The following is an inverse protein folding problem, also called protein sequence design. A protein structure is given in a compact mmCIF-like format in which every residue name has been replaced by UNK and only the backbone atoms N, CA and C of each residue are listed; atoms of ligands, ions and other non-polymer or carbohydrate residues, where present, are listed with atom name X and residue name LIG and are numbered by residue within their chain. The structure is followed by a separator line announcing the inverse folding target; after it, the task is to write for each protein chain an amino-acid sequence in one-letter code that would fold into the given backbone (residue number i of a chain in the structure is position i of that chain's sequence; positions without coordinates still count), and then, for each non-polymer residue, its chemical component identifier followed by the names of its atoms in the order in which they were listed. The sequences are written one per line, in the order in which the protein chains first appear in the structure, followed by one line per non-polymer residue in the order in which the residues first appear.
data_IF_808900501452
#
_entry.id   IF_808900501452
#
_cell.length_a   1.000
_cell.length_b   1.000
_cell.length_c   1.000
_cell.angle_alpha   90.00
_cell.angle_beta   90.00
_cell.angle_gamma   90.00
#
_symmetry.space_group_name_H-M   'P 1'
#
loop_
_entity.id
_entity.type
_entity.pdbx_description
1 polymer ?
#
# COMPACT_ATOMS: atom_id res chain seq x y z
N UNK A 1 -24.31 58.15 -10.66
CA UNK A 1 -24.46 58.29 -11.72
C UNK A 1 -22.70 58.36 -12.46
N UNK A 2 -22.77 57.00 -12.65
CA UNK A 2 -21.61 56.24 -14.04
C UNK A 2 -22.17 55.58 -15.07
N UNK A 3 -22.05 55.47 -16.16
CA UNK A 3 -22.87 55.03 -16.85
C UNK A 3 -22.24 53.23 -17.49
N UNK A 4 -22.77 52.18 -17.96
CA UNK A 4 -23.35 51.69 -18.94
C UNK A 4 -21.91 50.93 -19.20
N UNK A 5 -22.26 49.27 -19.03
CA UNK A 5 -22.15 48.62 -20.05
C UNK A 5 -21.52 48.45 -21.34
N UNK A 6 -21.14 47.19 -22.05
CA UNK A 6 -21.50 45.88 -21.64
C UNK A 6 -20.93 44.92 -21.76
N UNK A 7 -21.40 43.37 -21.11
CA UNK A 7 -22.16 42.24 -21.54
C UNK A 7 -20.96 41.68 -22.92
N UNK A 8 -20.67 40.66 -22.63
CA UNK A 8 -19.82 39.66 -23.04
C UNK A 8 -20.69 37.66 -22.79
N UNK A 9 -21.39 37.61 -22.97
CA UNK A 9 -22.13 35.72 -22.82
C UNK A 9 -21.51 34.99 -24.40
N UNK A 10 -20.91 33.94 -23.54
CA UNK A 10 -20.51 33.01 -24.45
C UNK A 10 -20.77 31.73 -23.27
N UNK A 11 -21.92 30.89 -23.57
CA UNK A 11 -22.24 29.57 -24.09
C UNK A 11 -21.46 28.49 -23.68
N UNK A 12 -21.72 27.73 -22.98
CA UNK A 12 -21.89 26.00 -22.59
C UNK A 12 -22.12 25.48 -23.92
N UNK A 13 -21.32 24.56 -24.33
CA UNK A 13 -21.76 23.49 -25.43
C UNK A 13 -21.80 21.98 -24.46
N UNK A 14 -23.45 21.43 -24.43
CA UNK A 14 -23.87 20.07 -24.46
C UNK A 14 -24.93 19.95 -25.37
N UNK A 15 -25.35 19.06 -25.67
CA UNK A 15 -24.55 17.62 -26.17
C UNK A 15 -25.04 17.17 -27.51
N UNK A 16 -24.01 16.55 -28.29
CA UNK A 16 -24.19 15.70 -29.37
C UNK A 16 -25.51 14.81 -29.36
N UNK A 17 -26.06 14.71 -29.73
CA UNK A 17 -26.75 12.83 -29.85
C UNK A 17 -27.38 12.90 -31.43
N UNK A 18 -26.61 11.52 -31.61
CA UNK A 18 -25.97 11.67 -33.30
C UNK A 18 -26.61 9.57 -32.88
N UNK A 19 -27.52 9.16 -33.09
CA UNK A 19 -27.90 8.03 -33.39
C UNK A 19 -27.40 7.32 -34.57
N UNK A 20 -26.61 6.26 -34.66
CA UNK A 20 -26.33 5.25 -36.36
C UNK A 20 -25.79 4.41 -35.91
N UNK A 21 -26.72 2.90 -35.29
CA UNK A 21 -27.21 2.35 -36.37
C UNK A 21 -25.90 1.25 -36.99
N UNK A 22 -25.93 -0.08 -36.82
CA UNK A 22 -25.25 -1.29 -37.55
C UNK A 22 -23.74 -1.45 -36.66
N UNK A 23 -22.99 -2.31 -36.82
CA UNK A 23 -23.83 -3.78 -36.65
C UNK A 23 -23.22 -5.04 -35.77
N UNK A 24 -24.57 -5.72 -35.37
CA UNK A 24 -24.11 -6.75 -34.20
C UNK A 24 -23.28 -7.79 -35.42
N UNK A 25 -22.33 -8.35 -34.47
CA UNK A 25 -21.52 -9.34 -35.60
C UNK A 25 -22.21 -10.79 -34.85
N UNK A 26 -22.46 -11.65 -35.48
CA UNK A 26 -22.80 -12.97 -35.14
C UNK A 26 -21.90 -14.03 -34.79
N UNK A 27 -22.29 -14.46 -33.68
CA UNK A 27 -21.27 -15.50 -33.60
C UNK A 27 -20.95 -16.40 -34.07
N UNK A 28 -19.57 -16.80 -34.25
CA UNK A 28 -19.85 -18.27 -35.36
C UNK A 28 -20.08 -19.15 -34.45
N UNK A 29 -21.21 -19.68 -35.29
CA UNK A 29 -21.59 -21.41 -35.05
C UNK A 29 -20.79 -22.56 -34.69
N UNK A 30 -21.25 -23.28 -33.84
CA UNK A 30 -20.56 -24.87 -33.66
C UNK A 30 -20.44 -25.39 -34.84
N UNK A 31 -19.46 -26.06 -34.66
CA UNK A 31 -18.79 -27.39 -35.59
C UNK A 31 -19.22 -28.75 -35.34
N UNK A 32 -19.55 -29.44 -35.91
CA UNK A 32 -20.57 -30.40 -35.74
C UNK A 32 -19.46 -31.97 -35.08
N UNK A 33 -20.06 -32.71 -34.02
CA UNK A 33 -19.59 -33.75 -33.56
C UNK A 33 -19.11 -34.84 -34.58
N UNK A 34 -18.05 -35.28 -33.76
CA UNK A 34 -17.35 -36.73 -34.33
C UNK A 34 -16.39 -37.04 -35.63
N UNK A 35 -15.26 -37.32 -35.03
CA UNK A 35 -14.36 -38.54 -35.56
C UNK A 35 -13.64 -39.10 -34.37
N UNK A 36 -13.31 -40.10 -34.02
CA UNK A 36 -12.49 -40.68 -32.93
C UNK A 36 -10.85 -40.36 -33.36
N UNK A 37 -10.49 -40.12 -32.44
CA UNK A 37 -8.92 -40.03 -32.36
C UNK A 37 -8.43 -41.25 -31.35
N UNK A 38 -8.13 -42.22 -31.02
CA UNK A 38 -7.68 -43.14 -29.72
C UNK A 38 -6.37 -42.56 -29.58
N UNK A 39 -6.49 -41.77 -28.61
CA UNK A 39 -4.78 -41.68 -28.29
C UNK A 39 -4.81 -42.43 -27.17
N UNK A 40 -2.90 -43.15 -27.39
CA UNK A 40 -2.50 -43.93 -27.44
C UNK A 40 -2.08 -43.79 -25.33
N UNK A 41 -2.42 -44.81 -24.09
CA UNK A 41 -2.29 -44.36 -22.62
C UNK A 41 -0.77 -44.43 -22.82
N UNK A 42 -0.09 -43.56 -22.48
CA UNK A 42 1.86 -43.28 -21.86
C UNK A 42 1.86 -41.75 -21.58
N UNK A 43 2.26 -41.98 -20.30
CA UNK A 43 2.91 -41.72 -19.22
C UNK A 43 2.77 -41.33 -18.36
N UNK A 44 2.75 -42.24 -16.95
CA UNK A 44 2.97 -41.88 -15.43
C UNK A 44 3.73 -40.19 -15.22
N UNK A 45 3.17 -39.29 -14.80
CA UNK A 45 3.84 -38.96 -13.97
C UNK A 45 5.01 -38.45 -13.59
N UNK A 46 6.03 -38.14 -14.38
CA UNK A 46 7.41 -37.32 -14.59
C UNK A 46 7.51 -36.53 -13.58
N UNK A 47 7.25 -36.42 -12.42
CA UNK A 47 7.55 -35.50 -10.82
C UNK A 47 8.94 -35.26 -11.51
N UNK A 48 8.93 -34.15 -12.13
CA UNK A 48 10.37 -33.67 -12.10
C UNK A 48 11.35 -33.41 -10.66
N UNK A 49 12.16 -34.48 -10.13
CA UNK A 49 12.37 -34.03 -8.97
C UNK A 49 12.97 -32.71 -8.77
N UNK A 50 12.59 -31.68 -7.81
CA UNK A 50 12.80 -30.70 -7.35
C UNK A 50 14.07 -30.68 -6.85
N UNK A 51 14.88 -30.48 -7.63
CA UNK A 51 16.13 -30.19 -7.07
C UNK A 51 16.48 -29.47 -5.82
N UNK A 52 16.80 -30.45 -4.75
CA UNK A 52 16.73 -30.13 -2.83
C UNK A 52 17.42 -28.56 -2.87
N UNK A 53 18.96 -28.50 -3.66
CA UNK A 53 19.30 -26.95 -3.82
C UNK A 53 18.70 -26.27 -4.47
N UNK A 54 17.78 -25.72 -5.74
CA UNK A 54 17.03 -25.43 -5.98
C UNK A 54 16.03 -24.75 -5.24
N UNK A 55 15.18 -25.39 -4.28
CA UNK A 55 14.42 -25.12 -2.99
C UNK A 55 15.11 -24.59 -1.99
N UNK A 56 16.10 -24.86 -2.01
CA UNK A 56 16.94 -24.21 -0.81
C UNK A 56 17.48 -22.61 -0.81
N UNK A 57 17.41 -22.75 -2.40
CA UNK A 57 17.87 -21.45 -2.61
C UNK A 57 16.36 -20.37 -3.09
N UNK A 58 15.56 -20.91 -3.47
CA UNK A 58 14.28 -20.12 -3.40
C UNK A 58 13.63 -19.76 -1.78
N UNK A 59 13.97 -20.43 -0.62
CA UNK A 59 13.75 -20.34 0.22
C UNK A 59 14.74 -19.04 1.17
N UNK A 60 15.85 -19.52 0.98
CA UNK A 60 16.57 -18.39 1.16
C UNK A 60 16.82 -17.08 -0.02
N UNK A 61 16.25 -16.65 -0.33
CA UNK A 61 15.40 -16.04 -1.31
C UNK A 61 14.31 -14.86 -1.01
N UNK A 62 13.43 -15.96 -0.30
CA UNK A 62 12.00 -15.67 -0.26
C UNK A 62 12.00 -15.13 1.66
N UNK A 63 13.03 -15.64 2.43
CA UNK A 63 13.54 -15.14 3.64
C UNK A 63 14.73 -13.97 3.20
N UNK A 64 14.79 -13.39 2.60
CA UNK A 64 15.86 -12.50 2.29
C UNK A 64 15.03 -11.22 2.28
N UNK A 65 13.87 -11.21 0.98
CA UNK A 65 12.70 -10.72 1.02
C UNK A 65 11.97 -10.42 1.76
N UNK A 66 11.38 -10.79 2.67
CA UNK A 66 10.71 -11.15 3.82
C UNK A 66 11.38 -10.35 4.76
N UNK A 67 12.49 -10.57 5.26
CA UNK A 67 13.27 -9.49 5.76
C UNK A 67 13.45 -8.18 5.61
N UNK A 68 13.60 -8.10 4.36
CA UNK A 68 13.54 -6.51 3.75
C UNK A 68 12.03 -5.61 3.56
N UNK A 69 10.76 -6.60 3.58
CA UNK A 69 10.06 -6.15 3.47
C UNK A 69 9.52 -5.91 5.18
N UNK A 70 9.79 -6.78 6.04
CA UNK A 70 9.58 -6.72 7.34
C UNK A 70 9.87 -5.37 7.89
N UNK A 71 11.47 -4.88 7.75
CA UNK A 71 12.28 -3.97 8.11
C UNK A 71 11.45 -2.55 7.81
N UNK A 72 11.06 -2.93 6.28
CA UNK A 72 10.04 -1.57 5.76
C UNK A 72 9.03 -1.21 6.31
N UNK A 73 8.03 -2.67 6.98
CA UNK A 73 6.79 -2.66 7.73
C UNK A 73 7.25 -1.98 8.77
N UNK A 74 8.18 -2.36 9.82
CA UNK A 74 8.27 -1.86 10.75
C UNK A 74 9.24 -0.27 10.77
N UNK A 75 9.93 0.00 9.76
CA UNK A 75 10.38 1.44 9.71
C UNK A 75 9.21 2.22 9.65
N UNK A 76 8.12 1.57 9.26
CA UNK A 76 6.88 2.81 8.23
C UNK A 76 6.07 2.66 9.75
N UNK A 77 5.30 1.64 10.73
CA UNK A 77 4.62 1.38 11.50
C UNK A 77 5.58 2.01 12.62
N UNK A 78 6.57 1.92 12.55
CA UNK A 78 7.18 3.41 14.21
C UNK A 78 7.02 4.90 13.58
N UNK A 79 7.38 4.73 12.25
CA UNK A 79 7.27 6.66 11.87
C UNK A 79 5.64 6.94 12.56
N UNK A 80 4.91 6.43 11.60
CA UNK A 80 3.23 6.86 11.87
C UNK A 80 2.68 6.93 13.61
N UNK A 81 3.67 5.60 14.18
CA UNK A 81 3.37 5.72 16.10
C UNK A 81 3.82 6.91 16.48
N UNK A 82 5.07 7.05 16.59
CA UNK A 82 5.63 8.57 16.19
C UNK A 82 5.07 9.88 16.48
N UNK A 83 4.50 9.87 14.64
CA UNK A 83 3.95 10.85 14.50
C UNK A 83 2.62 11.24 15.19
N UNK A 84 1.78 10.01 15.34
CA UNK A 84 0.35 10.10 16.28
C UNK A 84 0.72 10.38 17.90
N UNK A 85 1.92 9.81 18.17
CA UNK A 85 2.34 10.85 19.98
C UNK A 85 2.75 12.68 19.29
N UNK A 86 3.46 12.51 18.19
CA UNK A 86 3.44 13.90 18.04
C UNK A 86 2.15 14.81 17.71
N UNK A 87 1.51 14.61 16.79
CA UNK A 87 0.20 15.23 16.39
C UNK A 87 -0.71 15.25 18.20
N UNK A 88 -0.84 14.03 19.04
CA UNK A 88 -1.31 14.38 20.32
C UNK A 88 -0.70 15.20 21.21
N UNK A 89 0.71 15.57 21.34
CA UNK A 89 1.14 16.78 22.11
C UNK A 89 0.85 17.83 21.04
N UNK A 90 0.57 17.77 20.00
CA UNK A 90 0.14 19.26 19.63
C UNK A 90 -1.01 20.20 20.17
N UNK A 91 -1.86 19.49 20.71
CA UNK A 91 -3.46 19.56 21.66
C UNK A 91 -4.56 19.41 20.80
N UNK A 92 -5.96 19.52 22.01
CA UNK A 92 -7.05 19.56 21.58
C UNK A 92 -7.74 20.46 20.31
N UNK A 93 -6.91 21.30 20.09
CA UNK A 93 -7.47 21.89 18.89
C UNK A 93 -7.14 20.92 17.39
N UNK A 94 -6.92 20.39 17.45
CA UNK A 94 -6.41 19.69 16.34
C UNK A 94 -7.12 18.16 16.42
N UNK A 95 -8.44 18.02 17.34
CA UNK A 95 -9.07 16.64 17.62
C UNK A 95 -8.93 15.60 15.97
N UNK A 96 -9.63 16.08 15.30
CA UNK A 96 -9.69 15.15 14.07
C UNK A 96 -8.25 14.54 13.19
N UNK A 97 -7.18 15.75 13.56
CA UNK A 97 -5.86 14.84 13.12
C UNK A 97 -5.36 14.12 14.25
N UNK A 98 -6.01 14.46 15.34
CA UNK A 98 -5.33 13.31 16.49
C UNK A 98 -5.56 11.97 16.25
N UNK A 99 -7.12 11.74 15.72
CA UNK A 99 -7.99 10.83 16.10
C UNK A 99 -7.50 9.69 14.30
N UNK A 100 -7.80 10.71 13.67
CA UNK A 100 -6.59 10.37 12.03
C UNK A 100 -5.01 9.93 11.99
N UNK A 101 -4.41 10.35 12.41
CA UNK A 101 -2.78 9.99 13.11
C UNK A 101 -3.00 8.77 14.14
N UNK A 102 -3.56 8.65 14.91
CA UNK A 102 -3.67 7.39 15.40
C UNK A 102 -4.60 6.51 14.79
N UNK A 103 -5.43 6.47 14.12
CA UNK A 103 -6.13 5.23 13.45
C UNK A 103 -4.86 5.09 12.38
N UNK A 104 -4.62 6.02 11.79
CA UNK A 104 -3.20 5.37 10.68
C UNK A 104 -1.96 4.54 11.53
N UNK A 105 -1.96 4.82 12.49
CA UNK A 105 -0.96 4.46 13.13
C UNK A 105 -1.47 2.82 13.84
N UNK A 106 -2.76 2.88 14.26
CA UNK A 106 -2.92 1.24 14.45
C UNK A 106 -3.26 0.68 13.34
N UNK A 107 -3.67 1.42 11.60
CA UNK A 107 -3.67 0.28 10.76
C UNK A 107 -2.68 -0.36 10.23
N UNK A 108 -1.32 0.46 10.30
CA UNK A 108 0.05 0.32 10.13
C UNK A 108 0.35 -0.67 11.07
N UNK A 109 -0.35 -0.77 11.93
CA UNK A 109 1.10 -1.81 13.31
C UNK A 109 -0.06 -2.93 12.90
N UNK A 110 -1.27 -2.89 12.48
CA UNK A 110 -1.81 -4.27 12.12
C UNK A 110 -1.31 -4.98 10.62
N UNK A 111 -0.73 -4.38 9.98
CA UNK A 111 -0.36 -4.30 8.84
C UNK A 111 0.86 -5.41 9.35
N UNK A 112 1.82 -4.72 9.78
CA UNK A 112 2.97 -5.20 10.19
C UNK A 112 2.81 -7.18 10.96
N UNK A 113 1.70 -6.65 12.10
CA UNK A 113 1.51 -7.92 12.51
C UNK A 113 0.67 -9.48 11.86
N UNK A 114 0.06 -8.74 10.59
CA UNK A 114 0.13 -9.53 9.58
C UNK A 114 0.87 -10.01 8.98
N UNK A 115 1.44 -9.32 8.29
CA UNK A 115 3.26 -9.96 7.92
C UNK A 115 3.91 -10.62 8.70
N UNK A 116 4.13 -10.53 10.33
CA UNK A 116 4.85 -11.41 10.96
C UNK A 116 4.33 -12.64 11.96
N UNK A 117 2.87 -12.98 11.44
CA UNK A 117 2.14 -14.03 11.72
C UNK A 117 1.77 -14.76 10.49
N UNK A 118 2.05 -14.59 9.46
CA UNK A 118 1.58 -15.01 8.03
C UNK A 118 2.68 -16.06 7.36
N UNK A 119 2.57 -16.95 7.07
CA UNK A 119 3.77 -17.63 6.42
C UNK A 119 4.65 -16.48 5.18
N UNK A 120 5.76 -17.16 5.21
CA UNK A 120 6.63 -15.88 3.74
C UNK A 120 5.92 -16.21 2.92
N UNK A 121 5.41 -15.40 2.44
CA UNK A 121 5.47 -14.80 1.09
C UNK A 121 5.27 -13.74 0.33
N UNK A 122 6.28 -13.23 -0.36
CA UNK A 122 6.89 -11.96 -1.39
C UNK A 122 5.57 -11.10 -1.34
N UNK A 123 4.85 -11.88 -2.26
CA UNK A 123 3.78 -10.68 -2.84
C UNK A 123 2.59 -10.00 -1.46
N UNK A 124 2.36 -11.10 -0.84
CA UNK A 124 2.01 -10.88 0.52
C UNK A 124 2.57 -9.86 1.62
N UNK A 125 3.85 -10.41 1.87
CA UNK A 125 4.82 -9.42 2.52
C UNK A 125 4.86 -7.98 1.83
N UNK A 126 5.16 -8.21 0.91
CA UNK A 126 5.05 -6.45 -0.11
C UNK A 126 4.05 -5.54 -0.03
N UNK A 127 2.82 -6.40 0.44
CA UNK A 127 1.51 -5.60 0.51
C UNK A 127 1.07 -5.03 1.64
N UNK A 128 1.60 -5.98 2.65
CA UNK A 128 1.53 -5.53 3.96
C UNK A 128 2.84 -4.33 4.24
N UNK A 129 3.84 -4.40 3.61
CA UNK A 129 4.66 -3.33 3.74
C UNK A 129 4.44 -2.04 2.83
N UNK A 130 3.55 -2.19 2.34
CA UNK A 130 2.67 -1.00 1.35
C UNK A 130 1.47 -0.50 2.16
N UNK A 131 0.92 -1.53 2.97
CA UNK A 131 -0.16 -0.58 3.50
C UNK A 131 0.27 -0.53 5.07
N UNK A 132 1.33 -0.51 5.64
CA UNK A 132 2.02 -0.04 6.91
C UNK A 132 2.71 1.56 5.94
N UNK A 133 3.02 1.73 4.98
CA UNK A 133 3.52 2.88 4.39
C UNK A 133 2.80 3.41 4.13
N UNK A 134 1.76 3.72 3.29
CA UNK A 134 0.49 4.68 3.23
C UNK A 134 -0.35 4.87 4.38
N UNK A 135 -0.13 4.15 5.43
CA UNK A 135 -0.96 4.63 6.69
C UNK A 135 0.14 5.73 7.40
N UNK A 136 1.22 5.59 7.64
CA UNK A 136 2.10 5.95 7.78
C UNK A 136 2.19 7.57 6.87
N UNK A 137 2.03 7.46 5.66
CA UNK A 137 1.51 8.70 4.57
C UNK A 137 0.32 9.60 5.20
N UNK A 138 -0.81 8.78 5.60
CA UNK A 138 -2.03 9.13 6.06
C UNK A 138 -1.63 10.06 7.65
N UNK A 139 -1.30 9.26 8.69
CA UNK A 139 -0.60 10.04 9.95
C UNK A 139 0.23 11.39 9.37
N UNK A 140 1.51 11.40 8.26
CA UNK A 140 2.20 12.32 7.83
C UNK A 140 1.50 13.47 7.21
N UNK A 141 0.81 13.40 6.76
CA UNK A 141 -0.29 14.31 6.02
C UNK A 141 -0.94 14.77 7.36
N UNK A 142 -1.37 14.47 8.47
CA UNK A 142 -1.81 15.13 10.05
C UNK A 142 -0.57 16.03 10.72
N UNK A 143 0.47 15.46 10.86
CA UNK A 143 1.84 16.01 11.33
C UNK A 143 1.40 17.58 10.56
N UNK A 144 1.28 17.46 8.87
CA UNK A 144 1.33 18.75 7.85
C UNK A 144 0.29 19.40 8.75
N UNK A 145 -1.01 19.20 8.64
CA UNK A 145 -2.31 20.06 9.06
C UNK A 145 -1.70 20.56 10.29
N UNK A 146 -1.63 19.95 11.38
CA UNK A 146 -1.08 20.76 12.72
C UNK A 146 0.34 21.36 12.54
N UNK A 147 1.08 21.23 11.88
CA UNK A 147 2.60 22.40 11.77
C UNK A 147 2.24 23.62 10.69
N UNK A 148 1.04 23.38 9.88
CA UNK A 148 0.32 24.39 8.91
C UNK A 148 1.32 24.79 8.07
N UNK A 149 2.06 25.71 8.00
CA UNK A 149 2.75 25.95 6.34
C UNK A 149 4.43 25.78 6.82
N UNK A 150 4.95 25.11 7.56
CA UNK A 150 5.68 24.48 7.94
C UNK A 150 6.62 23.97 6.70
N UNK A 151 7.47 24.36 6.39
CA UNK A 151 8.06 23.23 5.21
C UNK A 151 8.83 22.52 5.32
N UNK A 152 9.34 22.18 6.68
CA UNK A 152 10.10 20.88 6.77
C UNK A 152 8.52 19.74 7.13
N UNK A 153 7.89 20.29 7.25
CA UNK A 153 6.76 19.59 7.74
C UNK A 153 6.40 19.01 6.46
N UNK A 154 6.02 20.00 5.59
CA UNK A 154 5.39 19.54 3.83
C UNK A 154 6.35 18.81 3.15
N UNK A 155 7.60 19.03 3.75
CA UNK A 155 8.68 18.05 2.75
C UNK A 155 8.73 16.82 3.83
N UNK A 156 8.44 16.53 4.92
CA UNK A 156 7.95 15.32 5.44
C UNK A 156 7.19 14.36 4.80
N UNK A 157 5.68 15.02 4.87
CA UNK A 157 4.84 14.56 4.51
C UNK A 157 4.93 14.18 2.56
N UNK A 158 5.71 14.84 2.15
CA UNK A 158 5.96 14.78 0.75
C UNK A 158 6.71 12.95 0.45
N UNK A 159 8.03 13.30 1.53
CA UNK A 159 8.58 11.97 1.66
C UNK A 159 8.12 10.93 2.10
N UNK A 160 6.83 10.86 2.50
CA UNK A 160 6.15 9.63 3.02
C UNK A 160 4.93 9.61 2.82
N UNK A 161 4.66 10.48 1.41
CA UNK A 161 3.51 9.84 0.07
C UNK A 161 4.30 9.21 -0.69
N UNK A 162 5.76 9.64 -0.90
CA UNK A 162 7.09 8.92 -1.66
C UNK A 162 7.60 7.72 -1.91
N UNK A 163 7.24 7.17 -0.27
CA UNK A 163 7.63 6.22 -0.04
C UNK A 163 6.54 5.22 -0.39
N UNK A 164 5.26 5.36 -0.01
CA UNK A 164 3.84 4.99 0.02
C UNK A 164 3.94 4.23 -1.40
N UNK A 165 4.28 5.29 -2.48
CA UNK A 165 3.85 4.88 -3.84
C UNK A 165 4.85 3.98 -3.96
N UNK A 166 6.64 4.62 -4.09
CA UNK A 166 7.04 3.42 -4.01
C UNK A 166 7.26 2.11 -3.67
N UNK A 167 6.74 1.50 -2.60
CA UNK A 167 6.32 0.70 -2.04
C UNK A 167 5.02 0.05 -2.62
N UNK A 168 4.37 0.53 -3.39
CA UNK A 168 2.93 0.61 -3.88
C UNK A 168 3.11 0.17 -5.59
N UNK A 169 4.47 0.24 -6.23
CA UNK A 169 5.09 0.16 -7.33
C UNK A 169 5.63 -1.34 -6.93
N UNK A 170 6.58 -1.31 -6.22
CA UNK A 170 7.09 -2.81 -5.95
C UNK A 170 6.25 -3.86 -5.25
N UNK A 171 5.38 -3.79 -4.50
CA UNK A 171 3.88 -4.48 -4.20
C UNK A 171 3.05 -4.85 -5.20
N UNK A 172 3.48 -3.80 -7.18
CA UNK A 172 2.32 -4.31 -8.04
C UNK A 172 2.10 -5.67 -8.59
N UNK A 173 1.19 -5.76 -8.78
CA UNK A 173 1.12 -7.64 -9.35
C UNK A 173 1.97 -8.12 -10.55
N UNK A 174 2.78 -7.06 -11.23
CA UNK A 174 3.57 -7.06 -12.20
C UNK A 174 4.57 -7.73 -11.55
N UNK A 175 4.86 -7.59 -10.52
CA UNK A 175 6.29 -7.97 -9.53
C UNK A 175 6.69 -8.68 -8.52
N UNK A 176 5.01 -8.41 -8.13
CA UNK A 176 4.73 -9.47 -6.84
C UNK A 176 5.76 -9.42 -5.53
N UNK A 177 6.49 -8.27 -5.43
CA UNK A 177 7.33 -8.15 -4.56
C UNK A 177 8.64 -8.53 -4.66
N UNK A 178 8.92 -9.14 -5.88
CA UNK A 178 10.44 -10.07 -5.89
C UNK A 178 11.41 -9.27 -6.63
N UNK A 179 10.90 -7.89 -7.36
CA UNK A 179 11.67 -7.50 -8.23
C UNK A 179 12.67 -6.17 -7.04
N UNK A 180 14.11 -6.85 -7.41
CA UNK A 180 14.83 -5.93 -6.19
C UNK A 180 15.14 -4.78 -6.23
N UNK A 181 15.36 -4.19 -7.56
CA UNK A 181 15.53 -2.68 -7.93
C UNK A 181 14.30 -1.69 -7.54
N UNK A 182 12.90 -2.59 -7.60
CA UNK A 182 12.38 -1.68 -6.96
C UNK A 182 11.99 -1.72 -5.55
N UNK A 183 12.07 -3.10 -5.12
CA UNK A 183 12.16 -3.33 -3.54
C UNK A 183 13.48 -2.24 -2.86
N UNK A 184 14.65 -2.16 -3.80
CA UNK A 184 15.62 -1.04 -3.28
C UNK A 184 15.48 0.10 -3.45
N UNK A 185 14.69 0.90 -4.10
CA UNK A 185 14.10 1.84 -4.59
C UNK A 185 13.05 1.98 -3.23
N UNK A 186 12.11 1.52 -2.50
CA UNK A 186 11.43 1.70 -1.30
C UNK A 186 11.61 1.81 -0.51
N UNK A 187 13.17 1.18 -0.58
CA UNK A 187 13.86 1.11 0.73
C UNK A 187 14.76 2.31 1.11
N UNK A 188 14.95 2.77 0.69
CA UNK A 188 15.34 4.38 0.02
C UNK A 188 14.85 5.53 0.05
N UNK A 189 13.44 5.16 -0.19
CA UNK A 189 12.21 6.13 0.17
C UNK A 189 11.76 6.26 1.17
N UNK A 190 11.91 5.06 1.90
CA UNK A 190 11.38 5.00 3.40
C UNK A 190 12.31 5.58 4.02
N UNK A 191 13.77 5.37 4.09
CA UNK A 191 14.65 6.11 4.66
C UNK A 191 14.96 7.46 4.51
N UNK A 192 14.19 8.00 3.41
CA UNK A 192 14.30 9.54 3.30
C UNK A 192 12.89 10.53 4.07
N UNK A 193 12.20 9.07 4.21
CA UNK A 193 11.00 9.50 4.75
C UNK A 193 11.16 9.47 6.23
N UNK A 194 11.81 8.79 6.79
CA UNK A 194 12.29 8.71 8.09
C UNK A 194 12.85 10.21 8.60
N UNK A 195 13.99 9.99 8.07
CA UNK A 195 15.20 11.63 8.00
C UNK A 195 14.58 12.67 7.77
N UNK A 196 13.33 12.98 6.59
CA UNK A 196 12.14 13.81 6.68
C UNK A 196 11.86 14.40 7.86
N UNK A 197 11.17 13.41 8.28
CA UNK A 197 10.22 13.17 9.85
C UNK A 197 11.10 13.93 11.08
N UNK A 198 12.22 13.35 11.22
CA UNK A 198 13.33 13.76 12.03
C UNK A 198 13.55 15.36 11.85
N UNK A 199 13.78 15.66 10.51
CA UNK A 199 14.20 17.48 10.38
C UNK A 199 12.89 18.08 10.75
N UNK A 200 11.54 17.73 10.46
CA UNK A 200 10.23 17.73 10.99
C UNK A 200 10.35 18.21 12.55
N UNK A 201 11.10 17.52 13.38
CA UNK A 201 10.78 17.25 14.88
C UNK A 201 9.63 16.27 15.13
N UNK A 202 9.51 15.37 14.11
CA UNK A 202 7.95 14.34 14.21
C UNK A 202 8.64 13.25 15.28
N UNK A 203 10.12 12.93 14.47
CA UNK A 203 10.51 11.49 15.10
C UNK A 203 11.58 12.13 16.17
N UNK A 204 12.19 11.27 16.88
CA UNK A 204 13.15 11.69 17.53
C UNK A 204 14.45 10.48 17.23
N UNK A 205 15.06 10.53 16.95
CA UNK A 205 16.44 9.75 17.00
C UNK A 205 16.74 8.70 18.41
N UNK A 206 16.19 7.44 18.55
CA UNK A 206 16.64 7.10 19.18
C UNK A 206 15.34 7.05 20.57
N UNK A 207 14.49 7.77 20.35
CA UNK A 207 13.25 7.70 20.74
C UNK A 207 12.42 6.05 21.31
N UNK A 208 12.01 5.66 21.90
CA UNK A 208 11.21 4.42 21.83
C UNK A 208 9.75 4.60 21.12
N UNK A 209 9.70 3.79 20.11
CA UNK A 209 8.36 3.72 19.27
C UNK A 209 7.50 3.54 20.08
N UNK A 210 6.55 4.49 19.84
CA UNK A 210 5.26 3.84 21.38
C UNK A 210 4.20 2.76 20.58
N UNK A 211 4.12 1.42 21.85
CA UNK A 211 3.80 0.44 21.22
C UNK A 211 2.04 0.69 21.12
N UNK A 212 1.94 0.62 19.78
CA UNK A 212 0.18 1.14 19.29
C UNK A 212 -0.08 -0.53 19.27
N UNK A 213 -2.07 0.05 20.32
CA UNK A 213 -2.81 -1.12 19.97
C UNK A 213 -3.27 -1.97 18.96
N UNK A 214 -2.91 -2.76 18.18
CA UNK A 214 -3.54 -3.39 16.96
C UNK A 214 -5.30 -3.80 17.07
N UNK A 215 -5.70 -3.72 18.54
CA UNK A 215 -7.11 -4.46 18.23
C UNK A 215 -7.51 -5.46 18.54
N UNK A 216 -8.45 -5.97 18.76
CA UNK A 216 -9.07 -7.31 18.51
C UNK A 216 -9.77 -7.65 17.05
N UNK A 217 -8.46 -8.42 16.31
CA UNK A 217 -9.36 -8.75 14.92
C UNK A 217 -10.56 -9.09 14.84
N UNK A 218 -10.76 -8.79 13.45
CA UNK A 218 -12.49 -9.45 13.22
C UNK A 218 -12.69 -10.66 13.76
N UNK A 219 -11.60 -11.93 12.95
CA UNK A 219 -11.64 -12.77 13.44
C UNK A 219 -11.59 -13.64 14.52
N UNK A 220 -10.96 -12.86 15.24
CA UNK A 220 -10.89 -13.16 17.08
C UNK A 220 -11.86 -12.52 17.59
N UNK A 221 -12.75 -11.61 16.99
CA UNK A 221 -13.75 -11.09 17.64
C UNK A 221 -15.36 -12.09 16.92
N UNK A 222 -15.19 -12.53 16.15
CA UNK A 222 -15.97 -13.30 15.55
C UNK A 222 -16.03 -15.01 15.73
N UNK A 223 -14.72 -15.41 16.16
CA UNK A 223 -14.54 -16.69 16.57
C UNK A 223 -14.93 -16.51 18.48
N UNK A 224 -14.93 -15.56 18.96
CA UNK A 224 -15.39 -15.04 20.47
C UNK A 224 -16.94 -14.63 20.91
N UNK A 225 -17.27 -14.42 19.26
CA UNK A 225 -18.94 -14.35 19.38
C UNK A 225 -19.62 -16.05 19.01
N UNK A 226 -18.86 -16.71 18.52
CA UNK A 226 -19.37 -18.49 18.27
C UNK A 226 -18.84 -19.41 19.36
N UNK A 227 -18.71 -18.72 20.93
CA UNK A 227 -18.65 -19.89 21.90
C UNK A 227 -19.60 -18.73 22.50
#
# INVERSE_FOLDING_TARGET
MVPGLPGTGMRLPQPASGLLHGDVSPCPTHPPWRTGYSAPPLRADMEVPVNEHDREEREQTAAGLRASHAARAESAAARAAALSRYVERRGSEHSDAVWKAAHGARVAAQALAVLSESEPDPAADSRCARNAAASAAQAAQMGQVVDGDAEASALACQAALRASLTAGVAAGAKHLGTDEQLNAEADTAEKAAVKAAETAGWIRPGEAVPSVATGVRSPEVMAMMHL
#
